data_IF_908736173141
#
_entry.id   IF_908736173141
#
_cell.length_a   1.000
_cell.length_b   1.000
_cell.length_c   1.000
_cell.angle_alpha   90.00
_cell.angle_beta   90.00
_cell.angle_gamma   90.00
#
_symmetry.space_group_name_H-M   'P 1'
#
loop_
_entity.id
_entity.type
_entity.pdbx_description
1 polymer ?
#
# COMPACT_ATOMS: atom_id res chain seq x y z
N UNK A 1 -1.48 23.86 20.28
CA UNK A 1 -2.32 22.76 20.51
C UNK A 1 -1.36 21.17 19.98
N UNK A 2 -2.04 20.39 19.93
CA UNK A 2 -1.82 19.48 19.97
C UNK A 2 -2.86 18.55 19.06
N UNK A 3 -1.88 17.86 17.79
CA UNK A 3 -2.67 17.88 16.60
C UNK A 3 -2.35 18.08 15.76
N UNK A 4 -2.78 17.68 14.05
CA UNK A 4 -4.22 16.80 13.94
C UNK A 4 -3.22 15.43 13.46
N UNK A 5 -4.22 14.43 13.78
CA UNK A 5 -4.12 13.19 13.05
C UNK A 5 -4.05 13.08 11.52
N UNK A 6 -4.60 13.45 10.49
CA UNK A 6 -4.40 13.54 8.91
C UNK A 6 -4.14 14.87 8.53
N UNK A 7 -2.87 14.55 7.50
CA UNK A 7 -2.48 15.69 6.83
C UNK A 7 -3.16 16.84 6.42
N UNK A 8 -3.97 16.56 5.83
CA UNK A 8 -5.28 17.76 5.69
C UNK A 8 -5.70 18.55 6.36
N UNK A 9 -5.84 17.72 7.88
CA UNK A 9 -6.54 18.63 8.75
C UNK A 9 -5.57 19.70 9.17
N UNK A 10 -4.40 19.50 9.26
CA UNK A 10 -3.23 19.77 9.79
C UNK A 10 -2.47 20.68 9.19
N UNK A 11 -2.54 20.86 7.66
CA UNK A 11 -2.28 21.90 6.60
C UNK A 11 -3.81 23.22 6.77
N UNK A 12 -4.94 22.57 6.80
CA UNK A 12 -6.02 23.51 7.24
C UNK A 12 -6.21 24.19 8.72
N UNK A 13 -6.21 23.45 9.51
CA UNK A 13 -5.91 24.56 11.08
C UNK A 13 -4.15 25.07 11.20
N UNK A 14 -3.13 24.45 10.71
CA UNK A 14 -1.94 25.18 10.07
C UNK A 14 -2.28 26.48 9.80
N UNK A 15 -2.57 26.81 9.09
CA UNK A 15 -2.76 28.34 8.08
C UNK A 15 -3.25 29.21 9.86
N UNK A 16 -4.41 28.70 9.89
CA UNK A 16 -4.79 29.67 11.75
C UNK A 16 -3.76 29.51 12.80
N UNK A 17 -3.14 28.80 12.86
CA UNK A 17 -2.00 28.66 13.82
C UNK A 17 -0.83 29.41 13.75
N UNK A 18 -0.83 29.41 12.32
CA UNK A 18 0.36 30.42 11.83
C UNK A 18 -0.10 31.87 11.82
N UNK A 19 -1.74 32.67 11.76
CA UNK A 19 -2.39 33.55 11.58
C UNK A 19 -2.44 34.52 13.04
N UNK A 20 -2.29 33.34 13.89
CA UNK A 20 -2.50 33.41 15.39
C UNK A 20 -1.11 33.36 16.35
N UNK A 21 -0.35 33.29 15.62
CA UNK A 21 0.79 32.65 16.38
C UNK A 21 0.73 31.79 17.85
N UNK A 22 0.26 30.83 16.93
CA UNK A 22 -0.11 29.55 18.33
C UNK A 22 0.91 28.42 17.83
N UNK A 23 1.44 27.83 18.23
CA UNK A 23 2.33 27.01 18.89
C UNK A 23 1.55 25.57 18.55
N UNK A 24 1.86 25.08 17.36
CA UNK A 24 1.17 23.47 17.26
C UNK A 24 1.94 22.13 17.10
N UNK A 25 1.69 21.23 17.20
CA UNK A 25 2.31 20.03 16.73
C UNK A 25 1.98 18.61 16.70
N UNK A 26 2.49 18.35 15.71
CA UNK A 26 1.43 17.30 15.05
C UNK A 26 2.57 15.59 15.44
N UNK A 27 1.69 14.78 16.57
CA UNK A 27 2.32 13.59 16.19
C UNK A 27 1.65 12.25 15.09
N UNK A 28 1.54 12.61 14.35
CA UNK A 28 1.28 12.00 13.27
C UNK A 28 1.17 12.52 11.61
N UNK A 29 0.87 13.83 11.54
CA UNK A 29 0.75 14.13 10.40
C UNK A 29 2.52 14.48 9.46
N UNK A 30 2.41 13.38 8.23
CA UNK A 30 3.94 13.62 7.75
C UNK A 30 3.74 14.21 6.42
N UNK A 31 2.91 15.02 5.56
CA UNK A 31 3.09 15.42 4.65
C UNK A 31 3.87 16.60 4.64
N UNK A 32 5.15 16.99 4.18
CA UNK A 32 5.61 18.20 4.45
C UNK A 32 5.04 19.54 4.06
N UNK A 33 3.95 19.40 3.98
CA UNK A 33 3.53 20.81 3.62
C UNK A 33 3.15 21.26 5.12
N UNK A 34 3.07 20.61 5.89
CA UNK A 34 2.61 20.87 7.33
C UNK A 34 3.07 21.93 7.42
N UNK A 35 4.08 21.63 7.81
CA UNK A 35 5.49 22.46 8.34
C UNK A 35 6.50 23.59 7.55
N UNK A 36 6.41 23.07 6.06
CA UNK A 36 7.70 23.80 5.56
C UNK A 36 7.37 25.00 5.50
N UNK A 37 6.31 25.83 5.01
CA UNK A 37 5.80 27.19 5.22
C UNK A 37 5.13 27.80 6.59
N UNK A 38 5.49 26.90 7.40
CA UNK A 38 4.93 27.42 9.17
C UNK A 38 5.33 27.12 10.21
N UNK A 39 5.88 28.66 10.62
CA UNK A 39 7.32 28.55 11.55
C UNK A 39 6.62 28.27 13.32
N UNK A 40 5.32 27.94 12.88
CA UNK A 40 4.31 27.77 14.16
C UNK A 40 4.30 25.88 14.14
N UNK A 41 4.15 25.59 12.94
CA UNK A 41 4.02 23.87 13.54
C UNK A 41 5.23 23.52 13.40
N UNK A 42 5.23 22.16 14.32
CA UNK A 42 6.08 21.31 14.66
C UNK A 42 5.36 19.60 14.54
N UNK A 43 6.40 19.33 14.02
CA UNK A 43 6.11 17.21 14.13
C UNK A 43 7.42 16.69 14.95
N UNK A 44 6.68 15.56 15.66
CA UNK A 44 7.58 14.59 15.79
C UNK A 44 7.71 13.72 15.26
N UNK A 45 7.25 13.51 14.16
CA UNK A 45 6.99 12.23 12.88
C UNK A 45 8.42 12.23 11.66
N UNK A 46 8.44 11.43 11.18
CA UNK A 46 8.81 11.46 9.84
C UNK A 46 8.06 12.24 8.73
N UNK A 47 8.93 12.84 7.42
CA UNK A 47 7.78 13.38 6.38
C UNK A 47 8.06 12.19 5.55
N UNK A 48 6.81 12.64 4.44
CA UNK A 48 6.71 11.60 3.37
C UNK A 48 7.34 11.58 2.22
N UNK A 49 8.67 12.66 2.18
CA UNK A 49 9.65 13.06 1.68
C UNK A 49 10.49 11.77 1.81
N UNK A 50 10.87 12.13 2.86
CA UNK A 50 12.09 10.56 3.61
C UNK A 50 11.20 9.52 3.90
N UNK A 51 9.71 8.95 4.08
CA UNK A 51 9.55 7.88 3.80
C UNK A 51 9.13 7.20 2.19
N UNK A 52 9.00 8.24 1.64
CA UNK A 52 8.39 7.74 0.06
C UNK A 52 9.75 7.70 -0.83
N UNK A 53 11.18 7.84 -0.46
CA UNK A 53 12.50 7.62 -0.94
C UNK A 53 12.93 6.47 -0.26
N UNK A 54 13.20 6.59 0.96
CA UNK A 54 13.19 5.10 1.74
C UNK A 54 12.48 3.97 1.53
N UNK A 55 11.23 4.10 0.96
CA UNK A 55 10.57 2.81 0.45
C UNK A 55 11.12 2.06 -1.21
N UNK A 56 11.27 3.45 -1.79
CA UNK A 56 11.19 3.45 -3.24
C UNK A 56 13.02 2.73 -3.20
N UNK A 57 13.70 3.26 -2.67
CA UNK A 57 15.40 2.52 -2.31
C UNK A 57 15.51 1.47 -2.05
N UNK A 58 14.35 0.87 -0.74
CA UNK A 58 14.53 -0.37 -0.22
C UNK A 58 13.45 -1.23 -1.32
N UNK A 59 12.73 -1.12 -2.02
CA UNK A 59 11.99 -1.92 -3.38
C UNK A 59 13.12 -2.09 -3.91
N UNK A 60 14.19 -1.40 -4.50
CA UNK A 60 14.94 -1.68 -5.74
C UNK A 60 16.61 -2.20 -5.20
N UNK A 61 16.60 -1.41 -4.06
CA UNK A 61 18.10 -2.14 -3.70
C UNK A 61 18.11 -3.45 -3.05
N UNK A 62 17.26 -3.45 -1.79
CA UNK A 62 16.89 -4.49 -0.77
C UNK A 62 15.99 -5.67 -1.40
N UNK A 63 15.11 -5.91 -1.96
CA UNK A 63 13.92 -6.30 -2.80
C UNK A 63 14.49 -6.62 -4.48
N UNK A 64 15.33 -6.07 -5.05
CA UNK A 64 15.50 -6.05 -6.20
C UNK A 64 14.58 -6.29 -7.09
N UNK A 65 13.22 -5.29 -7.03
CA UNK A 65 12.37 -5.52 -7.72
C UNK A 65 12.61 -5.00 -9.25
N UNK A 66 12.49 -5.43 -10.15
CA UNK A 66 11.85 -5.52 -11.68
C UNK A 66 10.98 -4.62 -12.58
N UNK A 67 10.13 -4.98 -11.71
CA UNK A 67 9.19 -3.30 -12.01
C UNK A 67 8.22 -3.18 -10.71
N UNK A 68 6.96 -2.04 -10.92
CA UNK A 68 6.46 -1.35 -9.81
C UNK A 68 5.37 -1.37 -10.42
N UNK A 69 3.96 -1.73 -9.98
CA UNK A 69 2.71 -1.31 -10.23
C UNK A 69 2.28 -0.09 -8.81
N UNK A 70 1.76 0.86 -8.74
CA UNK A 70 1.39 1.67 -7.96
C UNK A 70 -0.26 2.03 -7.64
N UNK A 71 -0.62 1.95 -6.81
CA UNK A 71 -2.08 2.33 -6.80
C UNK A 71 -2.41 3.72 -5.23
N UNK A 72 -2.91 4.68 -5.58
CA UNK A 72 -2.97 5.75 -4.75
C UNK A 72 -4.56 6.25 -4.97
N UNK A 73 -4.56 7.17 -3.42
CA UNK A 73 -5.78 7.72 -3.53
C UNK A 73 -5.23 9.52 -4.00
N UNK A 74 -6.01 10.19 -4.10
CA UNK A 74 -6.16 11.33 -4.55
C UNK A 74 -5.61 12.56 -3.59
N UNK A 75 -6.19 11.70 -2.45
CA UNK A 75 -5.63 13.30 -0.86
C UNK A 75 -4.54 13.07 -1.21
N UNK A 76 -3.91 14.30 -0.97
CA UNK A 76 -2.11 15.04 -0.20
C UNK A 76 -1.48 13.98 0.28
N UNK A 77 -1.75 12.86 1.10
CA UNK A 77 -0.84 12.09 1.92
C UNK A 77 -0.63 11.27 0.45
N UNK A 78 -1.63 10.33 -0.29
CA UNK A 78 -1.23 9.06 -0.67
C UNK A 78 -1.07 9.48 -1.77
N UNK A 79 -1.56 10.64 -2.30
CA UNK A 79 -0.70 11.26 -3.81
C UNK A 79 0.99 11.67 -3.90
N UNK A 80 1.40 12.22 -2.31
CA UNK A 80 2.70 12.76 -2.36
C UNK A 80 3.18 11.65 -2.60
N UNK A 81 3.37 10.67 -1.76
CA UNK A 81 4.06 9.10 -1.09
C UNK A 81 4.28 8.91 -2.74
N UNK A 82 3.13 8.46 -3.77
CA UNK A 82 3.62 7.89 -4.67
C UNK A 82 4.10 8.62 -5.74
N UNK A 83 4.20 9.98 -5.60
CA UNK A 83 5.00 11.07 -6.69
C UNK A 83 6.34 10.60 -6.15
N UNK A 84 6.67 10.89 -5.16
CA UNK A 84 7.90 10.60 -3.80
C UNK A 84 8.57 9.13 -4.90
N UNK A 85 7.45 7.94 -4.68
CA UNK A 85 8.10 6.75 -4.92
C UNK A 85 8.72 6.64 -6.00
N UNK A 86 7.48 6.86 -7.20
CA UNK A 86 7.37 6.82 -8.47
C UNK A 86 8.92 7.96 -9.63
N UNK A 87 8.88 9.07 -8.85
CA UNK A 87 10.38 9.38 -9.20
C UNK A 87 11.39 9.49 -8.53
N UNK A 88 11.52 8.72 -7.56
CA UNK A 88 12.73 8.01 -6.72
C UNK A 88 12.90 6.69 -7.49
N UNK A 89 12.27 6.21 -7.76
CA UNK A 89 12.31 4.94 -8.59
C UNK A 89 12.54 5.19 -9.94
N UNK A 90 12.29 6.21 -10.86
CA UNK A 90 12.93 6.54 -12.50
C UNK A 90 14.54 7.15 -12.40
N UNK A 91 14.58 7.18 -11.20
CA UNK A 91 16.19 7.94 -10.93
C UNK A 91 17.24 6.11 -11.19
N UNK A 92 16.69 5.17 -10.69
CA UNK A 92 16.92 3.64 -10.81
C UNK A 92 16.25 2.98 -12.41
N UNK A 93 16.24 4.23 -13.10
CA UNK A 93 15.36 2.83 -14.47
C UNK A 93 14.20 1.95 -13.74
N UNK A 94 13.64 2.06 -13.41
CA UNK A 94 13.11 0.90 -12.71
C UNK A 94 11.43 1.30 -13.44
N UNK A 95 10.94 0.38 -14.04
CA UNK A 95 9.02 0.33 -15.15
C UNK A 95 8.40 0.16 -13.90
N UNK A 96 7.47 1.54 -14.09
CA UNK A 96 6.42 1.80 -13.61
C UNK A 96 5.10 1.13 -14.43
N UNK A 97 4.52 -0.20 -14.14
CA UNK A 97 3.38 -1.08 -15.25
C UNK A 97 2.20 -0.13 -15.11
N UNK A 98 2.11 0.47 -14.15
CA UNK A 98 0.34 0.56 -13.79
C UNK A 98 0.92 1.78 -12.83
N UNK A 99 0.12 3.06 -12.88
CA UNK A 99 0.42 3.97 -11.99
C UNK A 99 -1.09 5.09 -11.75
N UNK A 100 -2.06 3.98 -10.99
CA UNK A 100 -3.83 4.23 -10.85
C UNK A 100 -4.45 5.56 -9.56
N UNK A 101 -4.87 6.30 -9.69
CA UNK A 101 -5.46 6.80 -9.16
C UNK A 101 -6.81 6.61 -8.51
N UNK A 102 -7.22 6.78 -7.27
CA UNK A 102 -8.92 6.69 -7.22
C UNK A 102 -9.16 7.81 -6.26
N UNK A 103 -10.26 8.40 -6.00
CA UNK A 103 -10.50 9.59 -4.96
C UNK A 103 -11.52 8.25 -4.00
N UNK A 104 -11.07 8.79 -2.65
CA UNK A 104 -11.55 7.88 -1.68
C UNK A 104 -13.16 8.10 -1.24
N UNK A 105 -13.63 7.41 -0.36
CA UNK A 105 -15.59 7.81 -0.41
C UNK A 105 -15.65 8.94 0.30
N UNK A 106 -16.37 9.92 0.36
CA UNK A 106 -16.96 11.12 1.26
C UNK A 106 -17.85 10.35 2.07
N UNK A 107 -17.18 10.83 3.73
CA UNK A 107 -18.16 9.80 4.74
C UNK A 107 -19.83 10.12 4.51
N UNK A 108 -20.55 9.31 4.92
CA UNK A 108 -21.53 8.63 5.02
C UNK A 108 -22.06 9.01 3.67
N UNK A 109 -21.58 8.78 2.64
CA UNK A 109 -21.89 8.74 1.20
C UNK A 109 -22.30 7.33 0.45
N UNK A 110 -23.11 6.38 0.14
CA UNK A 110 -23.13 5.34 -0.38
C UNK A 110 -22.77 5.96 -1.71
N UNK A 111 -23.46 6.73 -2.16
CA UNK A 111 -23.18 6.72 -3.87
C UNK A 111 -21.23 6.57 -4.28
N UNK A 112 -20.58 7.39 -3.20
CA UNK A 112 -19.05 7.89 -3.13
C UNK A 112 -18.50 6.04 -3.17
N UNK A 113 -19.32 5.16 -2.13
CA UNK A 113 -18.27 3.95 -1.47
C UNK A 113 -18.88 2.87 -3.22
N UNK A 114 -20.10 2.94 -3.85
CA UNK A 114 -20.52 2.54 -4.73
C UNK A 114 -19.33 2.73 -5.95
N UNK A 115 -19.29 3.90 -6.31
CA UNK A 115 -18.49 4.84 -6.98
C UNK A 115 -16.87 3.54 -7.28
N UNK A 116 -16.35 4.17 -5.57
CA UNK A 116 -14.57 3.50 -5.34
C UNK A 116 -14.82 2.07 -5.62
N UNK A 117 -15.90 1.24 -5.33
CA UNK A 117 -15.94 -0.16 -5.63
C UNK A 117 -15.97 -0.50 -7.30
N UNK A 118 -16.76 -0.39 -8.02
CA UNK A 118 -16.36 0.09 -9.13
C UNK A 118 -15.36 0.34 -9.55
N UNK A 119 -14.70 1.38 -9.42
CA UNK A 119 -13.40 1.86 -9.96
C UNK A 119 -12.14 1.58 -9.28
N UNK A 120 -12.26 0.54 -8.01
CA UNK A 120 -11.32 -0.32 -7.36
C UNK A 120 -11.05 -1.69 -8.26
N UNK A 121 -12.64 -2.32 -8.75
CA UNK A 121 -12.48 -3.51 -10.09
C UNK A 121 -11.25 -2.91 -11.07
N UNK A 122 -11.62 -1.89 -11.75
CA UNK A 122 -10.92 -1.24 -12.93
C UNK A 122 -9.19 -1.27 -12.68
N UNK A 123 -9.34 -0.52 -11.90
CA UNK A 123 -7.67 -0.54 -11.27
C UNK A 123 -7.09 -2.33 -11.20
N UNK A 124 -8.01 -3.19 -10.30
CA UNK A 124 -7.39 -4.52 -10.35
C UNK A 124 -7.40 -5.17 -11.51
N UNK A 125 -8.36 -5.35 -12.63
CA UNK A 125 -8.59 -5.74 -13.86
C UNK A 125 -6.94 -5.41 -14.32
N UNK A 126 -7.17 -3.97 -14.43
CA UNK A 126 -5.72 -3.22 -15.15
C UNK A 126 -4.48 -3.98 -14.99
N UNK A 127 -4.60 -4.02 -13.60
CA UNK A 127 -3.51 -4.55 -12.60
C UNK A 127 -3.08 -6.18 -13.19
N UNK A 128 -4.25 -6.68 -13.19
CA UNK A 128 -4.40 -8.67 -13.50
C UNK A 128 -3.36 -8.05 -15.20
N UNK A 129 -3.90 -7.74 -15.53
CA UNK A 129 -3.30 -7.04 -17.28
C UNK A 129 -2.08 -7.31 -17.54
N UNK A 130 -1.70 -5.71 -16.58
CA UNK A 130 0.05 -5.72 -16.66
C UNK A 130 0.94 -6.22 -15.88
N UNK A 131 0.21 -7.81 -14.63
CA UNK A 131 0.89 -8.62 -14.20
C UNK A 131 1.29 -9.92 -14.98
N UNK A 132 0.10 -10.04 -15.50
CA UNK A 132 0.67 -11.58 -17.19
C UNK A 132 0.62 -11.23 -17.95
N UNK A 133 1.17 -10.22 -18.95
CA UNK A 133 2.04 -9.26 -19.66
C UNK A 133 3.39 -9.62 -19.29
N UNK A 134 3.65 -8.67 -17.96
CA UNK A 134 5.25 -8.60 -17.76
C UNK A 134 5.62 -10.03 -16.76
N UNK A 135 5.25 -10.96 -16.75
CA UNK A 135 5.25 -12.06 -16.06
C UNK A 135 6.54 -12.51 -15.36
N UNK A 136 6.48 -11.64 -14.34
CA UNK A 136 7.64 -11.60 -13.26
C UNK A 136 6.96 -11.66 -11.50
N UNK A 137 7.74 -12.20 -11.17
CA UNK A 137 7.48 -12.69 -9.59
C UNK A 137 7.83 -11.19 -8.54
N UNK A 138 8.38 -10.52 -9.35
CA UNK A 138 9.61 -9.80 -8.68
C UNK A 138 8.91 -8.08 -8.78
N UNK A 139 7.76 -7.93 -9.40
CA UNK A 139 6.68 -7.11 -9.17
C UNK A 139 6.13 -6.41 -8.16
N UNK A 140 6.85 -5.33 -7.93
CA UNK A 140 6.01 -5.03 -6.13
C UNK A 140 4.77 -4.09 -6.58
N UNK A 141 3.81 -4.69 -5.49
CA UNK A 141 2.58 -3.56 -5.69
C UNK A 141 2.87 -2.58 -4.60
N UNK A 142 2.74 -1.50 -5.04
CA UNK A 142 3.37 -0.08 -4.09
C UNK A 142 1.89 0.11 -3.99
N UNK A 143 1.09 0.45 -2.57
CA UNK A 143 -0.37 1.04 -2.56
C UNK A 143 0.00 2.22 -1.45
N UNK A 144 -0.86 3.41 -2.02
CA UNK A 144 -0.04 4.70 -1.08
C UNK A 144 -1.77 5.11 -0.69
N UNK A 145 -2.34 4.66 0.56
CA UNK A 145 -3.53 4.71 0.41
C UNK A 145 -3.64 4.71 2.07
N UNK A 146 -5.01 5.35 2.57
CA UNK A 146 -5.29 5.32 4.19
C UNK A 146 -6.14 3.62 4.20
N UNK A 147 -6.10 3.59 5.89
CA UNK A 147 -6.22 2.32 6.04
C UNK A 147 -7.83 1.58 5.86
N UNK A 148 -8.52 2.35 5.86
CA UNK A 148 -10.25 1.52 5.49
C UNK A 148 -10.06 1.44 3.74
N UNK A 149 -9.44 1.84 2.64
CA UNK A 149 -9.53 1.56 1.33
C UNK A 149 -8.10 0.83 1.58
N UNK A 150 -6.83 0.71 2.33
CA UNK A 150 -5.68 -0.58 1.92
C UNK A 150 -6.82 -1.69 2.24
N UNK A 151 -7.42 -2.15 3.18
CA UNK A 151 -7.93 -3.24 3.55
C UNK A 151 -8.81 -3.84 2.66
N UNK A 152 -9.78 -3.44 1.84
CA UNK A 152 -10.58 -3.72 0.42
C UNK A 152 -10.21 -3.38 -0.38
N UNK A 153 -8.83 -2.94 -0.72
CA UNK A 153 -7.82 -3.34 -1.84
C UNK A 153 -6.82 -4.40 -1.59
N UNK A 154 -6.32 -4.64 -0.61
CA UNK A 154 -5.52 -5.87 -0.21
C UNK A 154 -6.69 -6.82 -0.22
N UNK A 155 -7.47 -6.74 0.42
CA UNK A 155 -8.38 -7.88 0.26
C UNK A 155 -8.56 -8.21 -1.22
N UNK A 156 -8.90 -7.70 -2.02
CA UNK A 156 -9.22 -8.21 -3.50
C UNK A 156 -8.41 -8.73 -4.21
N UNK A 157 -7.52 -8.06 -3.90
CA UNK A 157 -5.45 -8.31 -4.55
C UNK A 157 -5.46 -10.04 -3.94
N UNK A 158 -5.85 -10.22 -2.71
CA UNK A 158 -5.23 -11.69 -2.40
C UNK A 158 -6.46 -12.37 -2.62
N UNK A 159 -7.63 -12.39 -2.92
CA UNK A 159 -8.79 -13.04 -3.09
C UNK A 159 -8.58 -13.56 -5.06
N UNK A 160 -7.87 -12.82 -5.52
CA UNK A 160 -7.24 -13.05 -6.65
C UNK A 160 -6.48 -14.31 -6.93
N UNK A 161 -6.00 -14.41 -5.56
CA UNK A 161 -4.09 -15.28 -5.73
C UNK A 161 -3.21 -14.31 -6.32
N UNK A 162 -3.10 -13.24 -6.53
CA UNK A 162 -2.07 -11.95 -6.85
C UNK A 162 -1.27 -12.72 -5.43
N UNK A 163 0.36 -13.65 -5.81
CA UNK A 163 0.53 -13.41 -4.67
C UNK A 163 2.42 -12.36 -4.26
N UNK A 164 2.19 -11.39 -5.50
CA UNK A 164 3.01 -10.33 -5.32
C UNK A 164 3.50 -9.81 -4.11
N UNK A 165 4.65 -9.02 -3.85
CA UNK A 165 4.81 -8.47 -2.61
C UNK A 165 3.80 -7.21 -2.69
N UNK A 166 3.71 -6.56 -1.72
CA UNK A 166 2.82 -5.62 -1.42
C UNK A 166 3.55 -4.82 -0.19
N UNK A 167 3.87 -3.75 -0.89
CA UNK A 167 4.79 -2.80 -0.36
C UNK A 167 4.10 -1.15 0.06
N UNK A 168 3.62 -0.81 1.46
CA UNK A 168 2.71 0.25 1.52
C UNK A 168 3.43 1.50 2.70
N UNK A 169 3.04 2.66 2.85
CA UNK A 169 3.45 3.68 3.89
C UNK A 169 2.60 2.77 4.95
N UNK A 170 3.45 4.24 6.06
CA UNK A 170 2.87 3.78 7.47
C UNK A 170 1.47 4.23 7.96
N UNK A 171 0.35 4.09 7.02
CA UNK A 171 -0.90 4.34 7.30
C UNK A 171 -1.32 2.65 7.48
N UNK A 172 -0.77 1.47 7.31
CA UNK A 172 -1.03 0.43 6.49
C UNK A 172 -0.45 -0.61 7.80
N UNK A 173 0.71 0.40 8.88
CA UNK A 173 1.11 -0.20 9.93
C UNK A 173 0.70 -0.09 11.08
N UNK A 174 -0.83 0.19 11.35
CA UNK A 174 -1.40 0.54 12.41
C UNK A 174 -2.64 -0.44 12.99
N UNK A 175 -2.82 -0.54 14.12
CA UNK A 175 -3.17 -1.96 14.92
C UNK A 175 -4.50 -1.54 14.23
N UNK A 176 -5.62 -0.81 14.42
CA UNK A 176 -6.66 -0.67 13.76
C UNK A 176 -6.71 -0.79 12.33
N UNK A 177 -5.69 -0.92 11.07
CA UNK A 177 -5.42 -1.82 9.98
C UNK A 177 -5.78 -3.10 10.26
N UNK A 178 -4.96 -3.72 10.85
CA UNK A 178 -4.93 -5.06 11.19
C UNK A 178 -5.86 -5.79 11.98
N UNK A 179 -6.72 -4.72 12.64
CA UNK A 179 -8.19 -5.21 13.05
C UNK A 179 -8.99 -5.59 12.31
N UNK A 180 -9.30 -4.21 11.24
CA UNK A 180 -10.28 -4.08 10.14
C UNK A 180 -10.21 -5.28 9.19
N UNK A 181 -9.18 -6.20 9.12
CA UNK A 181 -9.45 -7.89 8.35
C UNK A 181 -10.28 -8.66 9.50
N UNK A 182 -10.34 -8.66 10.87
CA UNK A 182 -11.21 -9.63 11.60
C UNK A 182 -12.84 -9.40 10.99
N UNK A 183 -13.51 -8.37 10.51
CA UNK A 183 -14.41 -7.85 10.44
C UNK A 183 -14.77 -8.38 9.39
N UNK A 184 -13.82 -8.88 8.23
CA UNK A 184 -14.19 -9.26 6.93
C UNK A 184 -14.73 -10.40 6.88
N UNK A 185 -16.08 -10.85 6.14
CA UNK A 185 -16.40 -12.05 6.15
C UNK A 185 -15.47 -12.40 5.13
N UNK A 186 -14.96 -13.65 5.96
CA UNK A 186 -14.19 -15.14 4.70
C UNK A 186 -15.31 -15.49 4.26
N UNK A 187 -14.91 -15.23 2.60
CA UNK A 187 -15.30 -15.30 1.34
C UNK A 187 -15.19 -17.37 1.69
N UNK A 188 -16.32 -17.88 1.56
CA UNK A 188 -16.29 -19.53 1.46
C UNK A 188 -15.74 -19.25 -0.01
N UNK A 189 -14.62 -20.03 -0.12
CA UNK A 189 -13.88 -20.46 -1.80
C UNK A 189 -15.07 -21.44 -2.48
N UNK A 190 -16.16 -21.11 -3.30
CA UNK A 190 -17.12 -20.85 -3.92
C UNK A 190 -16.79 -22.42 -4.65
N UNK A 191 -17.00 -23.93 -4.41
CA UNK A 191 -17.31 -24.35 -5.00
C UNK A 191 -16.96 -24.84 -6.52
N UNK A 192 -15.23 -24.64 -7.08
CA UNK A 192 -14.82 -25.17 -8.30
C UNK A 192 -13.73 -25.21 -7.51
N UNK A 193 -13.16 -27.10 -7.73
CA UNK A 193 -11.93 -27.34 -7.44
C UNK A 193 -11.49 -28.29 -6.20
N UNK A 194 -13.11 -29.08 -5.58
CA UNK A 194 -13.04 -30.73 -5.59
C UNK A 194 -11.74 -31.28 -6.30
N UNK A 195 -10.85 -30.98 -7.22
CA UNK A 195 -10.03 -31.61 -8.14
C UNK A 195 -9.02 -30.87 -7.52
N UNK A 196 -8.36 -30.05 -6.63
CA UNK A 196 -6.99 -29.43 -6.02
C UNK A 196 -6.45 -30.41 -5.12
N UNK A 197 -7.39 -30.79 -4.37
CA UNK A 197 -7.41 -31.85 -3.28
C UNK A 197 -6.59 -32.91 -3.81
N UNK A 198 -6.62 -33.59 -4.99
CA UNK A 198 -5.66 -34.54 -5.08
C UNK A 198 -4.15 -34.01 -5.81
N UNK A 199 -4.13 -32.84 -5.83
CA UNK A 199 -2.84 -32.30 -6.44
C UNK A 199 -1.67 -32.19 -5.40
N UNK A 200 -2.29 -31.54 -4.07
CA UNK A 200 -1.51 -30.86 -3.21
C UNK A 200 -0.96 -32.52 -2.33
N UNK A 201 -1.53 -33.74 -2.34
CA UNK A 201 -0.74 -34.75 -1.84
C UNK A 201 0.53 -35.31 -2.43
N UNK A 202 0.39 -35.15 -4.08
CA UNK A 202 1.43 -35.44 -4.41
C UNK A 202 2.86 -34.09 -4.70
N UNK A 203 2.63 -33.26 -5.09
CA UNK A 203 3.58 -32.19 -4.86
C UNK A 203 4.54 -32.11 -3.63
N UNK A 204 3.42 -32.13 -2.14
CA UNK A 204 4.07 -31.78 -0.69
C UNK A 204 4.88 -33.14 -0.34
N UNK A 205 5.29 -34.31 -1.04
CA UNK A 205 6.08 -35.40 -1.24
C UNK A 205 7.18 -35.36 -1.96
N UNK A 206 6.75 -34.63 -2.90
CA UNK A 206 7.82 -34.96 -3.96
C UNK A 206 9.38 -33.92 -3.27
N UNK A 207 8.35 -32.79 -2.83
CA UNK A 207 9.70 -30.99 -2.65
C UNK A 207 9.71 -31.95 -0.87
N UNK A 208 9.15 -32.22 -0.35
CA UNK A 208 9.65 -32.61 1.33
C UNK A 208 10.91 -33.98 0.96
N UNK A 209 10.48 -34.62 0.01
CA UNK A 209 11.79 -35.88 -0.13
C UNK A 209 13.31 -35.42 -0.54
N UNK A 210 13.20 -33.90 -1.35
CA UNK A 210 14.39 -33.72 -1.71
C UNK A 210 15.56 -33.12 -0.99
N UNK A 211 14.50 -32.12 0.06
CA UNK A 211 15.38 -31.57 1.20
C UNK A 211 15.74 -32.00 2.37
N UNK A 212 15.22 -33.43 2.49
CA UNK A 212 15.84 -34.28 3.58
C UNK A 212 16.74 -35.46 3.29
N UNK A 213 17.27 -35.33 1.93
CA UNK A 213 17.96 -36.28 1.53
C UNK A 213 19.50 -35.86 1.37
N UNK A 214 19.62 -34.04 1.05
CA UNK A 214 20.92 -33.63 1.13
C UNK A 214 21.11 -32.87 1.85
N UNK A 215 20.85 -32.80 2.97
CA UNK A 215 21.28 -32.38 4.49
C UNK A 215 21.56 -33.62 5.44
N UNK A 216 22.04 -34.62 5.08
CA UNK A 216 22.06 -36.13 5.63
C UNK A 216 23.63 -36.16 4.87
N UNK A 217 24.18 -36.24 4.03
CA UNK A 217 25.84 -36.19 3.72
C UNK A 217 26.67 -35.54 3.93
N UNK A 218 26.59 -34.30 4.65
CA UNK A 218 27.68 -33.29 5.18
C UNK A 218 27.77 -32.66 6.10
N UNK A 219 27.63 -33.92 6.99
CA UNK A 219 28.37 -33.66 8.71
C UNK A 219 28.51 -35.15 9.08
#
# INVERSE_FOLDING_TARGET
MIGHNYSSCSSAGGKIYLDKKIPAITPTSTNPSVTINNSYYFRITFNDNLQGRFLANYAKKVLQCSAVCVISETLDYGANLADIFVKTLQEFNTPVLLNEKFVPPKMNDKSSINELKQRLNEIITNLCRELDQYNDDKVILYLSVHSPEGTILIQKIRDLGITNEIMTPDALASQSFVDSFSNLKKKKCSGLLHRWYLCCHTIYLRYCRRICTTFQRTL
#
